data_IF_280195708609
#
_entry.id   IF_280195708609
#
_cell.length_a   1.000
_cell.length_b   1.000
_cell.length_c   1.000
_cell.angle_alpha   90.00
_cell.angle_beta   90.00
_cell.angle_gamma   90.00
#
_symmetry.space_group_name_H-M   'P 1'
#
loop_
_entity.id
_entity.type
_entity.pdbx_description
1 polymer ?
#
# COMPACT_ATOMS: atom_id res chain seq x y z
N UNK A 1 -10.30 10.60 -24.00
CA UNK A 1 -9.48 10.08 -22.82
C UNK A 1 -8.97 11.08 -21.95
N UNK A 2 -9.05 11.42 -20.53
CA UNK A 2 -8.58 12.36 -19.72
C UNK A 2 -7.20 12.42 -19.98
N UNK A 3 -6.84 13.87 -19.86
CA UNK A 3 -5.07 13.97 -20.07
C UNK A 3 -4.35 13.82 -18.50
N UNK A 4 -5.22 13.55 -17.49
CA UNK A 4 -4.73 13.37 -16.35
C UNK A 4 -4.15 12.35 -16.42
N UNK A 5 -4.84 10.86 -16.99
CA UNK A 5 -4.35 9.36 -16.74
C UNK A 5 -3.51 9.02 -18.15
N UNK A 6 -3.35 9.79 -18.93
CA UNK A 6 -1.69 10.02 -20.11
C UNK A 6 -0.89 10.65 -19.38
N UNK A 7 -0.92 11.24 -18.76
CA UNK A 7 0.38 11.82 -17.54
C UNK A 7 0.49 10.95 -16.20
N UNK A 8 -0.65 10.76 -15.39
CA UNK A 8 -0.49 9.98 -14.54
C UNK A 8 -0.03 8.13 -14.41
N UNK A 9 -0.53 8.05 -15.58
CA UNK A 9 -0.02 6.37 -15.89
C UNK A 9 1.19 6.71 -17.03
N UNK A 10 2.11 7.74 -17.21
CA UNK A 10 2.75 7.55 -18.35
C UNK A 10 4.20 7.30 -18.14
N UNK A 11 5.21 8.17 -18.34
CA UNK A 11 6.77 8.09 -18.11
C UNK A 11 7.44 9.31 -17.35
N UNK A 12 8.23 9.02 -16.09
CA UNK A 12 8.99 10.01 -15.67
C UNK A 12 10.04 10.00 -16.11
N UNK A 13 10.63 11.30 -17.24
CA UNK A 13 11.46 11.51 -17.97
C UNK A 13 12.68 11.69 -17.12
N UNK A 14 12.46 12.45 -15.56
CA UNK A 14 13.77 13.01 -15.33
C UNK A 14 13.78 12.76 -13.73
N UNK A 15 15.07 12.35 -13.19
CA UNK A 15 15.43 11.83 -12.02
C UNK A 15 16.15 13.80 -11.41
N UNK A 16 15.63 14.06 -10.61
CA UNK A 16 15.67 15.56 -9.84
C UNK A 16 16.21 15.57 -8.82
N UNK A 17 17.11 16.06 -8.71
CA UNK A 17 17.58 16.79 -7.15
C UNK A 17 17.32 18.04 -6.71
N UNK A 18 16.54 18.91 -6.45
CA UNK A 18 16.17 20.49 -5.71
C UNK A 18 16.15 20.43 -4.63
N UNK A 19 16.77 21.04 -3.63
CA UNK A 19 17.49 22.12 -2.90
C UNK A 19 16.53 22.57 -2.55
N UNK A 20 15.21 23.03 -3.13
CA UNK A 20 14.49 23.85 -2.24
C UNK A 20 12.95 23.99 -3.49
N UNK A 21 11.69 23.57 -3.38
CA UNK A 21 10.73 24.05 -4.08
C UNK A 21 10.16 25.15 -3.90
N UNK A 22 9.27 25.58 -5.10
CA UNK A 22 8.47 26.82 -5.03
C UNK A 22 7.30 26.71 -3.99
N UNK A 23 7.96 27.24 -2.95
CA UNK A 23 6.29 26.97 -1.55
C UNK A 23 5.38 28.36 -1.95
N UNK A 24 4.31 28.12 -1.97
CA UNK A 24 2.92 28.66 -1.56
C UNK A 24 2.58 28.38 -0.19
N UNK A 25 2.06 29.73 0.80
CA UNK A 25 2.11 29.45 2.18
C UNK A 25 2.74 29.16 3.20
N UNK A 26 2.78 28.42 4.16
CA UNK A 26 3.35 28.66 5.41
C UNK A 26 3.30 27.40 6.40
N UNK A 27 4.28 26.51 5.83
CA UNK A 27 4.84 25.63 6.88
C UNK A 27 5.16 25.49 8.03
N UNK A 28 4.31 24.75 9.08
CA UNK A 28 4.65 25.04 10.36
C UNK A 28 6.20 24.88 10.66
N UNK A 29 6.41 25.73 11.36
CA UNK A 29 7.98 25.79 11.82
C UNK A 29 8.22 23.86 12.16
N UNK A 30 7.63 23.42 13.45
CA UNK A 30 7.71 22.20 13.48
C UNK A 30 8.00 20.91 12.91
N UNK A 31 7.57 20.70 11.82
CA UNK A 31 7.82 19.81 10.57
C UNK A 31 8.79 19.89 10.35
N UNK A 32 9.89 19.06 10.84
CA UNK A 32 11.22 18.99 10.45
C UNK A 32 11.06 17.49 10.06
N UNK A 33 11.66 17.16 9.24
CA UNK A 33 11.75 15.39 8.24
C UNK A 33 12.11 14.88 7.45
N UNK A 34 11.27 14.06 6.81
CA UNK A 34 11.36 13.64 5.32
C UNK A 34 10.44 12.74 5.22
N UNK A 35 9.48 12.74 4.41
CA UNK A 35 8.52 12.42 3.44
C UNK A 35 8.79 11.60 2.09
N UNK A 36 9.09 9.75 2.46
CA UNK A 36 9.11 9.53 1.28
C UNK A 36 8.27 8.18 1.06
N UNK A 37 7.97 8.16 -0.55
CA UNK A 37 6.99 8.12 -1.31
C UNK A 37 7.23 6.85 -1.94
N UNK A 38 6.50 5.84 -2.53
CA UNK A 38 6.43 5.13 -3.66
C UNK A 38 5.76 4.80 -4.23
N UNK A 39 6.32 3.95 -5.60
CA UNK A 39 5.14 4.23 -7.06
C UNK A 39 5.77 4.12 -8.36
N UNK A 40 4.89 3.83 -9.32
CA UNK A 40 5.24 3.55 -10.57
C UNK A 40 5.89 5.28 -11.19
N UNK A 41 7.12 4.87 -11.50
CA UNK A 41 7.68 6.04 -12.36
C UNK A 41 7.51 5.98 -13.88
N UNK A 42 6.90 4.49 -13.91
CA UNK A 42 6.75 4.45 -15.89
C UNK A 42 5.91 3.36 -15.85
N UNK A 43 5.08 3.45 -16.83
CA UNK A 43 4.17 2.42 -17.68
C UNK A 43 4.62 2.10 -19.04
N UNK A 44 5.96 1.93 -19.38
CA UNK A 44 6.43 1.52 -20.43
C UNK A 44 7.99 0.88 -20.94
N UNK A 45 8.22 0.30 -21.43
CA UNK A 45 9.32 -0.28 -21.41
C UNK A 45 9.82 -0.24 -23.18
N UNK A 46 10.32 0.61 -23.62
CA UNK A 46 10.30 0.65 -25.75
C UNK A 46 8.80 0.65 -25.85
N UNK A 47 8.46 -0.09 -27.01
CA UNK A 47 7.05 0.15 -27.29
C UNK A 47 5.79 -0.88 -26.65
N UNK A 48 6.05 -1.25 -25.44
CA UNK A 48 5.51 -2.56 -24.85
C UNK A 48 5.43 -1.30 -23.64
N UNK A 49 3.55 -1.46 -23.25
CA UNK A 49 2.89 -1.13 -21.95
C UNK A 49 2.40 -1.63 -21.04
N UNK A 50 2.85 -1.45 -19.74
CA UNK A 50 2.14 -2.55 -18.89
C UNK A 50 1.01 -1.99 -18.74
N UNK A 51 -0.22 -3.74 -18.15
CA UNK A 51 -1.22 -3.27 -18.82
C UNK A 51 -2.28 -2.90 -17.16
N UNK A 52 -1.18 -3.19 -16.08
CA UNK A 52 -1.81 -2.70 -14.85
C UNK A 52 -1.90 -1.66 -14.06
N UNK A 53 -2.07 -0.91 -13.37
CA UNK A 53 -1.53 0.67 -12.21
C UNK A 53 -0.36 -0.16 -11.27
N UNK A 54 -0.48 -1.58 -10.95
CA UNK A 54 0.45 -2.27 -10.11
C UNK A 54 1.39 -2.81 -10.73
N UNK A 55 1.75 -2.46 -12.21
CA UNK A 55 2.65 -2.79 -13.46
C UNK A 55 4.06 -2.46 -13.05
N UNK A 56 3.60 -0.76 -13.26
CA UNK A 56 4.80 0.08 -14.09
C UNK A 56 6.05 -0.26 -13.06
N UNK A 57 7.31 0.51 -13.03
CA UNK A 57 8.81 0.50 -12.96
C UNK A 57 8.58 1.04 -11.84
N UNK A 58 9.34 0.67 -10.61
CA UNK A 58 9.46 1.34 -9.26
C UNK A 58 10.22 2.85 -9.08
N UNK A 59 9.70 3.71 -9.01
CA UNK A 59 10.70 5.05 -8.72
C UNK A 59 10.08 5.54 -7.13
N UNK A 60 11.43 5.84 -6.22
CA UNK A 60 11.05 6.48 -5.19
C UNK A 60 10.70 8.12 -5.11
N UNK A 61 10.35 9.29 -4.29
CA UNK A 61 10.41 10.57 -3.93
C UNK A 61 10.68 11.11 -2.63
N UNK A 62 11.23 11.95 -2.77
CA UNK A 62 11.75 12.28 -1.03
C UNK A 62 11.75 14.08 -1.28
N UNK A 63 10.87 14.00 -0.22
CA UNK A 63 10.78 15.32 0.35
C UNK A 63 11.19 15.66 1.83
N UNK A 64 12.10 16.33 1.66
CA UNK A 64 12.67 16.97 2.88
C UNK A 64 12.26 18.44 3.42
N UNK A 65 11.98 18.43 4.61
CA UNK A 65 11.55 19.71 5.44
C UNK A 65 12.18 19.90 6.52
N UNK A 66 12.74 20.85 6.59
CA UNK A 66 13.60 22.06 7.26
C UNK A 66 14.00 23.61 7.18
N UNK A 67 13.35 24.01 8.11
CA UNK A 67 13.65 25.46 8.57
C UNK A 67 12.03 26.32 7.83
N UNK A 68 11.45 24.96 7.46
CA UNK A 68 10.35 25.95 6.58
C UNK A 68 10.17 25.74 5.33
N UNK A 69 11.56 25.24 5.01
CA UNK A 69 11.47 24.81 3.37
C UNK A 69 11.38 23.75 2.94
N UNK A 70 11.08 23.10 1.85
CA UNK A 70 11.14 21.62 0.96
C UNK A 70 11.85 21.24 0.54
N UNK A 71 12.96 20.29 0.47
CA UNK A 71 13.46 19.84 -0.75
C UNK A 71 12.79 18.58 -1.53
N UNK A 72 13.28 18.68 -2.57
CA UNK A 72 12.56 17.01 -3.24
C UNK A 72 13.98 16.28 -4.29
N UNK A 73 13.66 15.22 -3.75
CA UNK A 73 14.36 14.45 -4.86
C UNK A 73 13.85 13.07 -5.19
N UNK A 74 13.71 12.54 -7.18
CA UNK A 74 13.30 11.18 -7.07
C UNK A 74 14.36 10.56 -7.69
N UNK A 75 14.45 9.17 -8.03
CA UNK A 75 15.33 8.11 -8.77
C UNK A 75 14.06 7.10 -8.43
N UNK A 76 14.30 6.38 -9.45
CA UNK A 76 14.00 4.92 -10.65
C UNK A 76 15.21 3.94 -9.02
N UNK A 77 14.61 3.05 -9.21
CA UNK A 77 14.75 1.82 -8.16
C UNK A 77 15.45 0.98 -8.86
N UNK A 78 16.85 0.80 -8.86
CA UNK A 78 17.86 0.37 -9.64
C UNK A 78 18.04 -1.15 -9.53
N UNK A 79 16.52 -2.17 -9.53
CA UNK A 79 16.81 -3.37 -9.64
C UNK A 79 16.96 -3.86 -11.45
N UNK A 80 16.71 -5.34 -10.90
CA UNK A 80 16.89 -5.86 -12.52
C UNK A 80 15.87 -5.76 -13.22
N UNK A 81 14.81 -5.73 -12.52
CA UNK A 81 13.26 -5.53 -13.80
C UNK A 81 13.61 -4.10 -14.69
N UNK A 82 14.04 -3.24 -13.76
CA UNK A 82 14.23 -1.36 -14.40
C UNK A 82 15.51 -1.98 -15.42
N UNK A 83 16.65 -2.30 -14.87
CA UNK A 83 17.48 -2.05 -15.83
C UNK A 83 17.79 -2.90 -17.07
N UNK A 84 17.26 -4.02 -16.87
CA UNK A 84 16.64 -5.11 -17.88
C UNK A 84 15.82 -4.46 -18.94
N UNK A 85 14.74 -3.74 -18.48
CA UNK A 85 13.58 -2.98 -19.61
C UNK A 85 14.33 -1.83 -19.99
N UNK A 86 14.88 -1.15 -19.67
CA UNK A 86 15.70 0.21 -20.23
C UNK A 86 16.66 -0.49 -21.39
N UNK A 87 17.76 -0.96 -20.57
CA UNK A 87 18.96 -1.78 -21.71
C UNK A 87 18.09 -2.67 -23.09
N UNK A 88 16.84 -3.57 -22.58
CA UNK A 88 16.31 -3.98 -23.62
C UNK A 88 14.97 -3.65 -24.57
N UNK A 89 14.62 -2.33 -24.13
CA UNK A 89 13.30 -1.43 -24.46
C UNK A 89 12.14 -2.56 -25.14
N UNK A 90 12.10 -3.33 -23.20
CA UNK A 90 11.21 -4.28 -23.45
C UNK A 90 11.01 -4.81 -21.96
N UNK A 91 9.45 -5.34 -21.49
CA UNK A 91 9.27 -6.04 -20.18
C UNK A 91 9.69 -7.24 -20.22
N UNK A 92 11.02 -7.21 -19.21
CA UNK A 92 11.49 -8.60 -19.40
C UNK A 92 10.96 -9.16 -17.95
N UNK A 93 10.66 -9.19 -16.91
CA UNK A 93 10.00 -9.91 -15.75
C UNK A 93 8.59 -9.09 -16.04
N UNK A 94 7.84 -10.87 -15.11
CA UNK A 94 6.33 -11.02 -15.14
C UNK A 94 6.06 -10.16 -13.76
N UNK A 95 5.42 -9.06 -13.79
CA UNK A 95 5.21 -8.54 -12.82
C UNK A 95 3.48 -9.05 -12.38
N UNK A 96 2.84 -7.84 -11.75
CA UNK A 96 1.75 -8.43 -10.59
C UNK A 96 0.51 -8.57 -12.30
N UNK A 97 -0.08 -8.21 -13.41
CA UNK A 97 -0.78 -8.64 -14.22
C UNK A 97 -0.37 -8.51 -15.68
N UNK A 98 1.01 -8.03 -15.65
CA UNK A 98 1.52 -8.32 -17.25
C UNK A 98 3.15 -9.54 -16.97
N UNK A 99 2.93 -9.77 -18.16
CA UNK A 99 3.89 -10.82 -18.42
C UNK A 99 4.94 -10.95 -19.94
N UNK A 100 6.01 -10.69 -20.14
CA UNK A 100 6.74 -10.47 -21.15
C UNK A 100 6.46 -11.19 -22.15
N UNK A 101 6.73 -10.79 -23.52
CA UNK A 101 6.35 -11.63 -24.52
C UNK A 101 7.10 -12.51 -25.26
N UNK A 102 6.98 -13.76 -24.17
CA UNK A 102 8.04 -14.95 -24.09
C UNK A 102 7.84 -15.77 -25.80
N UNK A 103 8.90 -16.00 -26.43
CA UNK A 103 8.79 -16.96 -27.49
C UNK A 103 8.48 -18.33 -26.84
N UNK A 104 8.18 -19.36 -27.90
CA UNK A 104 7.33 -20.69 -27.41
C UNK A 104 8.88 -21.17 -26.27
N UNK A 105 10.08 -20.78 -26.97
CA UNK A 105 11.27 -21.48 -26.03
C UNK A 105 11.29 -21.07 -24.98
N UNK A 106 11.18 -19.40 -24.70
CA UNK A 106 11.53 -18.64 -23.42
C UNK A 106 10.43 -19.14 -22.21
N UNK A 107 9.17 -19.16 -22.78
CA UNK A 107 8.09 -19.86 -21.70
C UNK A 107 8.70 -21.13 -21.40
N UNK A 108 9.32 -22.29 -21.82
CA UNK A 108 9.45 -23.37 -21.56
C UNK A 108 10.63 -23.37 -20.56
N UNK A 109 11.39 -22.47 -20.41
CA UNK A 109 12.46 -21.91 -19.79
C UNK A 109 12.23 -21.53 -18.43
N UNK A 110 10.86 -20.49 -18.61
CA UNK A 110 10.86 -20.06 -17.76
C UNK A 110 10.05 -20.80 -16.62
N UNK A 111 9.45 -21.34 -17.30
CA UNK A 111 8.51 -22.67 -16.17
C UNK A 111 9.58 -23.42 -15.62
N UNK A 112 11.01 -24.02 -15.79
CA UNK A 112 12.28 -24.58 -14.93
C UNK A 112 13.29 -23.62 -14.29
N UNK A 113 12.95 -22.01 -14.16
CA UNK A 113 13.68 -20.71 -13.68
C UNK A 113 13.11 -19.55 -13.30
N UNK A 114 11.68 -20.04 -13.23
CA UNK A 114 10.83 -18.23 -12.95
C UNK A 114 11.75 -16.85 -12.83
N UNK A 115 11.67 -16.08 -13.46
CA UNK A 115 12.48 -14.74 -12.84
C UNK A 115 10.59 -14.27 -11.73
N UNK A 116 11.15 -13.58 -10.45
CA UNK A 116 10.72 -12.83 -9.99
C UNK A 116 11.16 -11.58 -9.90
N UNK A 117 10.21 -10.53 -10.34
CA UNK A 117 10.62 -9.08 -10.21
C UNK A 117 11.26 -8.61 -9.27
N UNK A 118 11.84 -7.73 -9.19
CA UNK A 118 12.50 -6.81 -7.92
C UNK A 118 12.43 -5.34 -7.85
N UNK A 119 11.27 -5.33 -8.63
CA UNK A 119 10.42 -3.67 -8.94
C UNK A 119 9.70 -3.42 -7.83
N UNK A 120 9.97 -3.44 -6.15
CA UNK A 120 9.41 -2.69 -5.45
C UNK A 120 9.14 -1.57 -5.26
N UNK A 121 7.58 -1.12 -5.60
CA UNK A 121 7.06 0.20 -5.94
C UNK A 121 5.48 0.37 -5.01
N UNK A 122 5.33 -0.55 -4.39
CA UNK A 122 4.13 -0.05 -3.04
C UNK A 122 4.69 0.83 -2.37
N UNK A 123 5.39 0.55 -1.40
CA UNK A 123 5.44 1.28 0.07
C UNK A 123 6.88 1.16 -0.30
N UNK A 124 7.36 2.13 0.84
CA UNK A 124 8.14 2.15 1.76
C UNK A 124 8.51 2.05 3.25
N UNK A 125 9.43 1.26 3.78
CA UNK A 125 9.79 0.87 5.55
C UNK A 125 10.98 1.18 6.24
N UNK A 126 11.10 1.80 7.11
CA UNK A 126 12.42 1.38 8.13
C UNK A 126 11.81 -0.02 8.79
N UNK A 127 12.59 -1.22 8.51
CA UNK A 127 12.70 -2.21 8.90
C UNK A 127 13.71 -2.70 9.87
N UNK A 128 13.72 -2.28 11.24
CA UNK A 128 14.44 -2.51 11.84
C UNK A 128 15.85 -1.75 11.70
N UNK A 129 16.03 -0.64 11.19
CA UNK A 129 17.21 0.00 10.99
C UNK A 129 17.58 0.21 9.48
N UNK A 130 16.97 -1.02 8.41
CA UNK A 130 16.64 -0.77 6.79
C UNK A 130 15.75 0.04 6.49
N UNK A 131 16.30 0.66 5.32
CA UNK A 131 14.89 1.39 4.72
C UNK A 131 14.79 0.58 3.38
N UNK A 132 13.77 -0.07 3.25
CA UNK A 132 13.12 -0.98 2.16
C UNK A 132 12.21 -0.76 1.46
N UNK A 133 12.33 -0.35 -0.04
CA UNK A 133 11.06 -0.49 -1.11
C UNK A 133 10.39 -1.90 -0.63
N UNK A 134 9.15 -2.04 -0.82
CA UNK A 134 8.09 -2.71 -0.58
C UNK A 134 7.43 -3.01 -1.76
N UNK A 135 7.25 -4.29 -1.92
CA UNK A 135 6.51 -4.81 -3.40
C UNK A 135 6.00 -6.05 -3.20
N UNK A 136 4.16 -6.46 -4.19
CA UNK A 136 3.84 -7.45 -4.53
C UNK A 136 3.49 -7.42 -5.78
N UNK A 137 3.76 -9.03 -6.27
CA UNK A 137 4.65 -10.47 -5.79
C UNK A 137 6.28 -9.84 -5.65
N UNK A 138 6.98 -8.72 -5.89
CA UNK A 138 8.22 -8.64 -6.07
C UNK A 138 9.19 -8.87 -5.21
N UNK A 139 10.55 -9.28 -5.35
CA UNK A 139 11.61 -9.33 -3.94
C UNK A 139 11.49 -7.73 -3.52
N UNK A 140 11.84 -7.59 -2.19
CA UNK A 140 11.85 -6.14 -1.68
C UNK A 140 12.74 -5.55 -1.68
N UNK A 141 13.73 -4.44 -1.49
CA UNK A 141 14.82 -4.11 -1.88
C UNK A 141 15.33 -2.70 -1.12
N UNK A 142 16.37 -3.13 -0.29
CA UNK A 142 16.90 -2.35 0.77
C UNK A 142 17.67 -0.65 -0.12
N UNK A 143 17.88 0.40 0.14
CA UNK A 143 18.08 1.57 -0.36
C UNK A 143 18.53 2.53 0.75
N UNK A 144 19.35 3.40 0.71
CA UNK A 144 19.82 4.78 1.03
C UNK A 144 18.73 5.48 0.93
N UNK A 145 18.25 5.91 2.00
CA UNK A 145 17.20 6.80 2.15
C UNK A 145 17.46 8.38 1.93
N UNK A 146 19.02 8.47 2.09
CA UNK A 146 19.26 10.20 1.71
C UNK A 146 19.93 10.25 0.59
N UNK A 147 20.55 8.81 -0.31
CA UNK A 147 20.99 9.30 -1.83
C UNK A 147 19.67 9.03 -2.92
N UNK A 148 18.55 7.60 -2.36
CA UNK A 148 17.85 7.15 -2.78
C UNK A 148 18.58 5.95 -3.51
N UNK A 149 19.66 5.37 -3.36
CA UNK A 149 20.61 4.82 -3.92
C UNK A 149 20.14 3.01 -3.97
N UNK A 150 19.60 2.38 -4.93
CA UNK A 150 19.37 0.80 -4.09
C UNK A 150 20.75 0.25 -4.09
N UNK A 151 20.57 -0.42 -2.63
CA UNK A 151 21.54 -1.29 -2.14
C UNK A 151 21.55 -2.45 -2.17
N UNK A 152 20.43 -3.47 -2.41
CA UNK A 152 19.84 -4.76 -2.66
C UNK A 152 18.94 -5.17 -2.30
N UNK A 153 18.72 -6.54 -2.71
CA UNK A 153 17.40 -7.48 -2.64
C UNK A 153 17.71 -7.78 -0.43
N UNK A 154 16.65 -7.37 0.01
CA UNK A 154 15.84 -7.63 1.39
C UNK A 154 14.95 -8.55 1.22
N UNK A 155 15.32 -9.86 2.51
CA UNK A 155 14.56 -11.12 2.32
C UNK A 155 14.48 -11.27 3.78
N UNK A 156 13.04 -11.58 4.25
CA UNK A 156 13.03 -12.49 5.14
C UNK A 156 13.31 -13.60 5.36
N UNK A 157 13.90 -14.59 4.75
CA UNK A 157 14.72 -15.84 5.06
C UNK A 157 15.84 -16.04 3.69
N UNK A 158 16.62 -17.20 4.06
CA UNK A 158 17.44 -17.69 3.00
C UNK A 158 16.18 -18.39 1.63
N UNK A 159 15.27 -18.03 1.50
CA UNK A 159 14.41 -18.96 0.34
C UNK A 159 13.75 -17.89 -0.43
N UNK A 160 13.88 -16.64 -0.98
CA UNK A 160 13.72 -15.14 -1.15
C UNK A 160 12.57 -15.75 -2.29
N UNK A 161 12.83 -16.89 -3.20
CA UNK A 161 11.60 -16.89 -4.30
C UNK A 161 11.00 -17.84 -4.29
N UNK A 162 10.56 -17.81 -2.84
CA UNK A 162 9.20 -18.82 -2.50
C UNK A 162 8.42 -17.94 -1.91
N UNK A 163 8.79 -16.68 -1.55
CA UNK A 163 8.00 -15.78 -0.75
C UNK A 163 6.90 -14.97 -2.14
N UNK A 164 5.52 -14.40 -1.15
CA UNK A 164 4.98 -12.98 -1.34
C UNK A 164 5.05 -12.66 -0.33
N UNK A 165 5.11 -11.41 0.09
CA UNK A 165 4.79 -10.78 1.75
C UNK A 165 3.99 -9.43 1.61
N UNK A 166 3.82 -9.08 2.71
CA UNK A 166 2.43 -7.94 2.48
C UNK A 166 3.54 -6.96 2.98
N UNK A 167 2.65 -5.54 2.11
CA UNK A 167 3.58 -4.44 1.96
C UNK A 167 3.64 -3.51 2.71
N UNK A 168 2.84 -3.88 4.04
CA UNK A 168 2.06 -3.25 5.21
C UNK A 168 3.08 -3.54 6.37
N UNK A 169 3.65 -3.72 7.00
CA UNK A 169 4.54 -4.52 8.25
C UNK A 169 3.95 -3.82 9.19
N UNK A 170 4.06 -3.76 10.64
CA UNK A 170 3.36 -3.54 12.23
C UNK A 170 4.95 -3.01 12.20
N UNK A 171 4.75 -1.80 13.17
CA UNK A 171 5.97 -1.50 14.11
C UNK A 171 5.45 -1.14 15.59
N UNK A 172 6.11 -1.80 16.22
CA UNK A 172 5.77 -1.53 17.58
C UNK A 172 7.22 -1.60 18.79
N UNK A 173 7.47 -0.42 19.04
CA UNK A 173 8.72 -0.58 20.09
C UNK A 173 10.20 -0.65 19.71
N UNK A 174 10.06 -0.64 18.29
CA UNK A 174 11.45 -0.92 17.18
C UNK A 174 11.74 -2.52 16.94
N UNK A 175 10.27 -3.57 16.67
CA UNK A 175 9.91 -4.57 16.88
C UNK A 175 9.10 -4.29 15.30
N UNK A 176 9.63 -4.86 14.13
CA UNK A 176 8.70 -5.01 12.98
C UNK A 176 7.77 -6.53 12.81
N UNK A 177 6.87 -6.60 12.67
CA UNK A 177 6.09 -7.80 11.89
C UNK A 177 5.60 -7.21 10.76
N UNK A 178 5.80 -8.51 10.25
CA UNK A 178 5.12 -8.53 8.85
C UNK A 178 4.83 -10.40 8.44
N UNK A 179 3.98 -10.12 7.46
CA UNK A 179 3.06 -11.32 6.64
C UNK A 179 3.73 -12.18 5.21
N UNK A 180 4.62 -13.37 5.60
CA UNK A 180 4.62 -13.62 4.25
C UNK A 180 4.05 -15.28 3.90
N UNK A 181 3.67 -15.42 2.93
CA UNK A 181 3.03 -16.28 2.22
C UNK A 181 4.10 -16.93 1.64
N UNK A 182 4.57 -18.40 2.01
CA UNK A 182 5.77 -19.09 1.50
C UNK A 182 4.71 -20.21 0.64
N UNK A 183 5.10 -20.43 -0.92
CA UNK A 183 4.32 -21.23 -1.82
C UNK A 183 4.75 -22.89 -1.76
N UNK A 184 4.09 -23.56 -2.08
CA UNK A 184 4.18 -25.02 -1.38
C UNK A 184 3.38 -26.42 -1.97
N UNK A 185 3.82 -27.63 -1.98
CA UNK A 185 2.87 -28.26 -2.13
C UNK A 185 1.90 -28.01 -0.44
N UNK A 186 2.23 -27.88 0.55
CA UNK A 186 1.41 -27.18 0.99
C UNK A 186 2.03 -25.58 1.68
N UNK A 187 1.15 -24.81 1.28
CA UNK A 187 1.54 -23.01 1.51
C UNK A 187 1.68 -23.18 2.83
N UNK A 188 2.32 -21.67 3.33
CA UNK A 188 1.74 -21.30 4.90
C UNK A 188 1.95 -19.80 5.02
N UNK A 189 1.06 -19.65 5.61
CA UNK A 189 0.90 -17.99 5.95
C UNK A 189 2.26 -17.78 7.13
N UNK A 190 3.40 -16.93 7.49
CA UNK A 190 4.03 -16.89 8.51
C UNK A 190 4.18 -15.35 9.03
N UNK A 191 4.31 -14.79 10.11
CA UNK A 191 4.50 -13.60 10.54
C UNK A 191 5.44 -13.83 10.95
N UNK A 192 6.56 -12.88 10.78
CA UNK A 192 8.39 -12.80 10.67
C UNK A 192 8.54 -11.39 11.52
N UNK A 193 8.57 -11.62 12.47
CA UNK A 193 9.32 -10.43 13.24
C UNK A 193 10.96 -9.92 13.30
N UNK A 194 11.13 -9.01 12.83
CA UNK A 194 12.04 -8.62 12.60
C UNK A 194 12.85 -7.44 13.92
N UNK A 195 14.13 -7.35 14.25
CA UNK A 195 14.85 -6.79 15.49
C UNK A 195 15.96 -6.28 15.07
N UNK A 196 16.31 -4.97 15.53
CA UNK A 196 17.69 -4.24 15.09
C UNK A 196 18.73 -5.45 15.14
N UNK A 197 19.77 -5.54 14.54
CA UNK A 197 20.69 -6.45 14.93
C UNK A 197 20.73 -8.25 14.65
N UNK A 198 19.21 -8.55 14.63
CA UNK A 198 18.83 -10.24 14.67
C UNK A 198 18.53 -10.28 13.13
N UNK A 199 18.84 -11.71 12.94
CA UNK A 199 17.58 -12.49 11.72
C UNK A 199 16.30 -12.27 11.82
N UNK A 200 15.63 -12.22 10.76
CA UNK A 200 14.26 -12.15 11.34
C UNK A 200 13.63 -13.90 11.95
N UNK A 201 12.73 -13.70 12.43
CA UNK A 201 12.77 -14.60 13.13
C UNK A 201 10.77 -15.35 13.03
N UNK A 202 10.76 -16.21 13.05
CA UNK A 202 8.95 -16.70 13.08
C UNK A 202 8.30 -16.82 14.42
N UNK A 203 7.20 -15.63 14.21
CA UNK A 203 6.51 -16.07 15.21
C UNK A 203 5.16 -16.76 15.01
N UNK A 204 4.44 -16.71 14.09
CA UNK A 204 3.40 -17.78 14.17
C UNK A 204 2.98 -18.12 12.66
N UNK A 205 2.63 -19.04 12.44
CA UNK A 205 2.63 -20.31 11.16
C UNK A 205 0.64 -20.87 11.02
N UNK A 206 0.39 -20.64 9.76
CA UNK A 206 -1.03 -21.11 9.23
C UNK A 206 -0.65 -22.10 8.16
N UNK A 207 -0.73 -23.37 7.88
CA UNK A 207 -0.99 -24.21 6.81
C UNK A 207 -1.93 -23.82 5.91
N UNK A 208 -1.58 -23.43 4.82
CA UNK A 208 -2.86 -23.41 3.68
C UNK A 208 -3.11 -24.21 2.20
N UNK A 209 -3.80 -24.95 2.08
CA UNK A 209 -3.44 -25.50 0.62
C UNK A 209 -3.89 -24.78 -0.20
N UNK A 210 -4.78 -23.74 -0.36
CA UNK A 210 -4.92 -22.47 -1.54
C UNK A 210 -4.91 -21.29 -0.96
N UNK A 211 -3.89 -21.05 -1.03
CA UNK A 211 -3.77 -19.22 -0.27
C UNK A 211 -4.48 -17.84 -0.89
N UNK A 212 -4.68 -17.32 -0.01
CA UNK A 212 -5.43 -15.98 -0.66
C UNK A 212 -4.67 -14.93 -0.71
N UNK A 213 -5.28 -14.34 -1.78
CA UNK A 213 -4.50 -12.61 -1.58
C UNK A 213 -4.32 -11.84 -0.76
N UNK A 214 -3.12 -11.34 0.39
CA UNK A 214 -3.15 -11.15 1.55
C UNK A 214 -2.33 -9.85 1.27
N UNK A 215 -2.86 -8.29 1.50
CA UNK A 215 -2.44 -7.03 0.98
C UNK A 215 -1.07 -6.45 2.29
N UNK A 216 -2.28 -6.51 3.31
CA UNK A 216 -2.04 -6.56 5.11
C UNK A 216 -2.82 -7.48 5.44
N UNK A 217 -2.74 -7.07 7.01
CA UNK A 217 -3.10 -7.90 8.23
C UNK A 217 -3.47 -6.78 9.36
N UNK A 218 -4.08 -7.47 10.15
CA UNK A 218 -4.33 -7.03 11.45
C UNK A 218 -3.36 -6.92 12.64
N UNK A 219 -2.76 -6.15 13.65
CA UNK A 219 -1.84 -6.00 15.15
C UNK A 219 -2.97 -5.54 15.85
N UNK A 220 -2.92 -6.49 17.30
CA UNK A 220 -3.45 -5.75 18.60
C UNK A 220 -2.05 -6.03 19.50
N UNK A 221 -2.36 -5.63 20.78
CA UNK A 221 -1.15 -5.34 21.78
C UNK A 221 -1.18 -6.89 21.92
N UNK A 222 -1.81 -7.61 21.89
CA UNK A 222 -1.74 -9.32 22.21
C UNK A 222 -2.36 -10.29 21.04
N UNK A 223 -2.51 -9.53 19.87
CA UNK A 223 -3.00 -10.77 18.84
C UNK A 223 -2.51 -10.40 17.20
N UNK A 224 -2.34 -11.43 17.05
CA UNK A 224 -2.09 -11.15 15.03
C UNK A 224 -3.32 -11.82 14.36
N UNK A 225 -3.68 -10.94 13.24
CA UNK A 225 -5.02 -11.44 12.72
C UNK A 225 -4.76 -11.44 11.05
N UNK A 226 -4.86 -12.70 10.65
CA UNK A 226 -5.36 -12.72 9.03
C UNK A 226 -6.53 -13.10 8.71
N UNK A 227 -6.86 -12.14 7.88
CA UNK A 227 -8.31 -11.95 7.49
C UNK A 227 -7.80 -12.50 5.82
N UNK A 228 -8.56 -13.83 5.67
CA UNK A 228 -8.04 -14.98 4.65
C UNK A 228 -9.36 -14.43 3.94
N UNK A 229 -9.28 -13.42 2.64
CA UNK A 229 -10.23 -13.22 1.86
C UNK A 229 -10.40 -14.54 0.81
N UNK A 230 -11.76 -14.60 0.53
CA UNK A 230 -11.94 -15.59 -0.19
C UNK A 230 -11.73 -15.67 -2.00
N UNK A 231 -10.53 -14.74 -2.02
CA UNK A 231 -9.47 -14.76 -3.57
C UNK A 231 -8.48 -15.86 -3.48
N UNK A 232 -8.43 -16.67 -3.44
CA UNK A 232 -7.53 -17.76 -3.78
C UNK A 232 -6.73 -18.22 -4.35
N UNK A 233 -5.75 -18.87 -4.80
CA UNK A 233 -4.96 -19.60 -5.95
C UNK A 233 -4.76 -20.45 -5.36
N UNK A 234 -4.63 -21.70 -6.64
CA UNK A 234 -4.41 -22.77 -6.55
C UNK A 234 -2.27 -22.92 -6.36
N UNK A 235 -1.45 -23.76 -6.01
CA UNK A 235 -0.08 -22.97 -6.06
C UNK A 235 0.55 -23.72 -7.11
N UNK A 236 0.12 -24.43 -7.75
CA UNK A 236 0.33 -25.84 -8.70
C UNK A 236 0.39 -24.64 -10.46
N UNK A 237 -1.14 -23.97 -10.03
CA UNK A 237 -1.18 -22.98 -11.20
C UNK A 237 -0.33 -21.98 -11.39
N UNK A 238 -0.06 -21.39 -10.48
CA UNK A 238 1.30 -20.28 -10.53
C UNK A 238 2.52 -20.68 -10.90
N UNK A 239 2.68 -22.01 -10.08
CA UNK A 239 4.18 -22.62 -11.14
C UNK A 239 3.99 -23.35 -12.14
N UNK A 240 2.77 -23.22 -12.56
CA UNK A 240 2.49 -24.14 -14.30
C UNK A 240 1.76 -23.57 -14.95
N UNK A 241 1.48 -22.83 -15.16
CA UNK A 241 0.44 -21.84 -16.45
C UNK A 241 1.43 -20.13 -16.45
N UNK A 242 1.52 -20.07 -17.77
CA UNK A 242 1.43 -19.41 -17.93
C UNK A 242 0.89 -17.55 -18.26
N UNK A 243 0.27 -17.54 -17.21
CA UNK A 243 -0.33 -16.28 -17.06
C UNK A 243 0.01 -15.38 -15.60
N UNK A 244 -0.01 -14.06 -15.86
CA UNK A 244 0.39 -13.33 -14.70
C UNK A 244 -0.62 -13.38 -13.50
N UNK A 245 0.65 -12.95 -12.40
CA UNK A 245 0.42 -13.16 -11.06
C UNK A 245 -1.03 -13.90 -10.63
N UNK A 246 -1.81 -12.37 -10.62
CA UNK A 246 -3.13 -11.97 -9.65
C UNK A 246 -4.39 -12.86 -10.92
N UNK A 247 -4.24 -12.93 -12.27
CA UNK A 247 -4.74 -14.01 -12.99
C UNK A 247 -4.65 -15.50 -13.18
N UNK A 248 -4.66 -15.95 -11.81
CA UNK A 248 -4.40 -17.20 -11.55
C UNK A 248 -5.46 -17.06 -10.27
N UNK A 249 -5.50 -16.26 -9.73
CA UNK A 249 -6.74 -16.07 -8.60
C UNK A 249 -7.78 -15.50 -8.94
N UNK A 250 -9.26 -16.98 -7.87
CA UNK A 250 -10.40 -17.04 -8.11
C UNK A 250 -11.08 -16.55 -6.79
N UNK A 251 -11.97 -15.71 -7.19
CA UNK A 251 -13.32 -15.33 -5.93
C UNK A 251 -14.03 -16.69 -5.75
N UNK A 252 -14.48 -16.98 -4.56
CA UNK A 252 -14.86 -18.25 -3.74
C UNK A 252 -15.48 -17.81 -2.96
N UNK A 253 -16.76 -16.91 -2.72
CA UNK A 253 -17.18 -16.12 -1.68
C UNK A 253 -18.32 -17.48 -0.80
N UNK A 254 -18.01 -18.20 -1.62
CA UNK A 254 -19.07 -19.79 -0.41
C UNK A 254 -17.88 -20.10 0.25
N UNK A 255 -16.85 -19.52 0.22
CA UNK A 255 -15.66 -19.76 1.64
C UNK A 255 -16.17 -19.18 2.82
N UNK A 256 -16.87 -18.03 2.57
CA UNK A 256 -16.76 -16.54 3.41
C UNK A 256 -15.27 -16.16 3.86
N UNK A 257 -15.32 -15.13 4.36
CA UNK A 257 -13.44 -14.47 4.71
C UNK A 257 -13.42 -15.39 5.95
N UNK A 258 -11.98 -16.03 6.18
CA UNK A 258 -11.57 -16.93 7.10
C UNK A 258 -11.06 -15.75 8.25
N UNK A 259 -10.98 -15.67 9.38
CA UNK A 259 -10.55 -15.04 10.21
C UNK A 259 -9.47 -15.65 11.15
N UNK A 260 -8.36 -16.25 11.47
CA UNK A 260 -7.27 -16.45 12.45
C UNK A 260 -6.57 -15.30 13.10
N UNK A 261 -6.89 -16.02 14.21
CA UNK A 261 -6.12 -15.23 15.40
C UNK A 261 -4.97 -15.74 16.28
N UNK A 262 -3.91 -15.26 16.33
CA UNK A 262 -2.79 -15.92 16.54
C UNK A 262 -2.30 -14.82 18.01
N UNK A 263 -2.08 -15.25 19.08
CA UNK A 263 -1.66 -14.82 20.34
C UNK A 263 0.12 -14.74 19.76
N UNK A 264 0.63 -13.12 19.69
CA UNK A 264 1.44 -12.83 19.20
C UNK A 264 2.74 -13.08 20.33
N UNK A 265 2.40 -13.47 21.23
CA UNK A 265 3.94 -13.41 22.36
C UNK A 265 4.61 -15.29 22.07
N UNK A 266 3.34 -16.17 21.83
CA UNK A 266 3.58 -17.83 22.07
C UNK A 266 3.36 -18.50 20.89
N UNK A 267 2.97 -17.19 19.79
CA UNK A 267 2.36 -17.69 18.35
C UNK A 267 0.95 -18.57 18.23
N UNK A 268 0.87 -18.74 19.10
CA UNK A 268 -0.55 -20.25 19.23
C UNK A 268 -1.43 -19.44 18.40
N UNK A 269 -2.27 -20.23 17.85
CA UNK A 269 -4.11 -20.09 17.16
C UNK A 269 -4.52 -19.81 18.19
N UNK A 270 -5.17 -19.18 18.98
CA UNK A 270 -6.10 -18.60 19.36
C UNK A 270 -7.33 -18.88 19.44
N UNK A 271 -7.87 -18.38 17.93
CA UNK A 271 -8.98 -18.44 17.11
C UNK A 271 -9.35 -18.82 15.82
N UNK A 272 -10.10 -19.37 15.22
CA UNK A 272 -10.40 -19.50 14.11
C UNK A 272 -11.86 -19.12 13.87
N UNK A 273 -12.23 -18.12 12.72
CA UNK A 273 -14.07 -17.76 12.79
C UNK A 273 -14.02 -17.61 11.28
N UNK A 274 -15.36 -17.11 10.85
CA UNK A 274 -16.00 -16.90 9.24
C UNK A 274 -16.38 -16.06 10.16
N UNK A 275 -16.53 -15.10 8.40
CA UNK A 275 -17.74 -13.98 8.43
C UNK A 275 -18.11 -13.88 7.20
N UNK A 276 -18.99 -12.90 6.56
CA UNK A 276 -19.53 -13.37 5.32
C UNK A 276 -18.01 -12.97 4.08
N UNK A 277 -18.54 -13.59 3.06
CA UNK A 277 -17.39 -13.20 2.05
C UNK A 277 -17.12 -11.20 1.60
N UNK A 278 -16.05 -10.84 1.73
CA UNK A 278 -15.46 -9.53 1.00
C UNK A 278 -14.06 -9.65 0.87
N UNK A 279 -13.40 -8.75 0.22
CA UNK A 279 -12.86 -8.71 0.00
C UNK A 279 -11.96 -6.87 0.49
N UNK A 280 -10.44 -7.13 0.59
CA UNK A 280 -9.61 -5.61 1.00
C UNK A 280 -8.51 -5.78 0.71
N UNK A 281 -7.96 -4.50 0.65
CA UNK A 281 -6.56 -4.19 0.77
C UNK A 281 -5.72 -3.70 1.46
N UNK A 282 -6.43 -2.89 2.54
CA UNK A 282 -6.10 -2.79 3.98
C UNK A 282 -6.51 -3.06 4.69
N UNK A 283 -6.04 -3.29 6.09
CA UNK A 283 -6.50 -2.64 7.39
C UNK A 283 -5.72 -1.35 7.90
N UNK A 284 -6.88 -0.91 8.43
CA UNK A 284 -7.30 0.12 9.29
C UNK A 284 -6.24 0.35 10.76
N UNK A 285 -7.01 -0.54 11.78
CA UNK A 285 -6.32 -0.54 13.11
C UNK A 285 -7.20 -1.59 13.49
N UNK A 286 -6.52 -2.45 14.44
CA UNK A 286 -6.99 -3.57 15.63
C UNK A 286 -6.46 -3.55 17.04
N UNK A 287 -7.95 -3.52 17.84
CA UNK A 287 -7.36 -3.36 19.17
C UNK A 287 -8.47 -4.50 19.95
N UNK A 288 -7.98 -4.12 21.62
CA UNK A 288 -8.78 -5.47 21.88
C UNK A 288 -9.58 -4.27 23.24
N UNK A 289 -10.99 -4.88 23.59
CA UNK A 289 -11.69 -4.24 24.41
C UNK A 289 -12.68 -5.25 25.51
N UNK A 290 -11.94 -5.81 26.49
CA UNK A 290 -12.06 -6.83 26.99
C UNK A 290 -11.75 -8.44 26.74
N UNK A 291 -12.96 -8.98 26.44
CA UNK A 291 -12.64 -10.13 25.52
C UNK A 291 -12.78 -10.05 24.25
N UNK A 292 -13.04 -9.38 23.43
CA UNK A 292 -13.33 -8.69 21.83
C UNK A 292 -12.21 -8.32 21.55
N UNK A 293 -11.76 -8.50 20.39
CA UNK A 293 -10.98 -8.56 19.36
C UNK A 293 -11.93 -7.17 18.39
N UNK A 294 -11.42 -5.96 18.31
CA UNK A 294 -11.65 -5.39 17.38
C UNK A 294 -10.93 -4.65 16.16
N UNK A 295 -11.15 -4.95 14.92
CA UNK A 295 -10.45 -4.48 13.90
C UNK A 295 -11.33 -3.63 12.99
N UNK A 296 -10.56 -2.68 11.68
CA UNK A 296 -11.18 -1.97 11.01
C UNK A 296 -10.32 -2.30 9.44
N UNK A 297 -11.08 -2.03 8.60
CA UNK A 297 -10.87 -2.65 7.34
C UNK A 297 -11.45 -1.73 6.42
N UNK A 298 -10.55 -1.20 5.56
CA UNK A 298 -11.03 -0.42 4.23
C UNK A 298 -11.90 -1.66 3.28
N UNK A 299 -13.11 -2.54 2.71
CA UNK A 299 -13.72 -3.34 2.41
C UNK A 299 -14.54 -3.38 1.11
N UNK A 300 -14.20 -4.26 0.42
CA UNK A 300 -14.95 -4.06 -1.09
C UNK A 300 -15.91 -5.10 -0.49
N UNK A 301 -17.24 -5.63 -1.41
CA UNK A 301 -17.94 -6.51 -1.48
C UNK A 301 -17.22 -8.14 -2.12
N UNK A 302 -16.48 -7.61 -2.97
CA UNK A 302 -16.00 -8.68 -3.79
C UNK A 302 -14.27 -8.32 -4.22
N UNK A 303 -13.58 -8.85 -5.07
CA UNK A 303 -11.95 -8.06 -5.42
C UNK A 303 -12.20 -7.39 -6.66
N UNK A 304 -13.52 -7.16 -7.31
CA UNK A 304 -13.66 -6.32 -8.55
C UNK A 304 -12.70 -4.98 -8.68
N UNK A 305 -12.63 -4.69 -7.26
CA UNK A 305 -11.34 -3.50 -7.37
C UNK A 305 -10.18 -3.68 -8.65
N UNK A 306 -9.65 -4.99 -8.23
CA UNK A 306 -8.56 -4.99 -9.10
C UNK A 306 -8.52 -4.96 -10.33
N UNK A 307 -9.93 -5.74 -10.46
CA UNK A 307 -10.37 -6.10 -12.37
C UNK A 307 -10.32 -4.07 -12.94
N UNK A 308 -10.93 -4.02 -12.10
CA UNK A 308 -10.90 -2.09 -12.41
C UNK A 308 -9.45 -1.01 -12.57
N UNK A 309 -8.75 -1.86 -11.83
CA UNK A 309 -7.34 -1.13 -11.97
C UNK A 309 -6.15 -1.49 -13.35
N UNK A 310 -7.24 -2.39 -14.23
CA UNK A 310 -5.81 -2.15 -15.60
C UNK A 310 -6.41 -0.92 -16.21
N UNK A 311 -5.55 -0.42 -17.04
CA UNK A 311 -5.21 0.66 -17.41
C UNK A 311 -6.01 0.77 -18.23
N UNK A 312 -6.58 0.19 -19.30
CA UNK A 312 -7.69 0.15 -20.70
C UNK A 312 -9.00 0.83 -19.56
N UNK A 313 -9.02 -0.09 -18.84
CA UNK A 313 -9.99 0.18 -18.02
C UNK A 313 -10.09 1.91 -16.64
N UNK A 314 -9.33 2.17 -16.53
CA UNK A 314 -9.21 2.70 -15.80
C UNK A 314 -9.35 4.34 -17.01
N UNK A 315 -8.57 3.89 -17.90
CA UNK A 315 -8.61 5.70 -18.90
C UNK A 315 -9.91 5.34 -19.61
N UNK A 316 -11.03 4.43 -19.75
CA UNK A 316 -12.40 4.37 -19.89
C UNK A 316 -13.20 5.56 -19.97
N UNK A 317 -14.13 5.71 -20.42
CA UNK A 317 -15.14 6.91 -19.77
C UNK A 317 -16.13 6.43 -19.73
N UNK A 318 -16.45 4.78 -19.20
CA UNK A 318 -17.29 4.48 -18.53
C UNK A 318 -17.19 3.33 -17.18
N UNK A 319 -16.22 3.84 -17.01
CA UNK A 319 -15.31 2.93 -15.74
C UNK A 319 -15.86 3.60 -14.96
N UNK A 320 -16.08 2.25 -13.74
CA UNK A 320 -16.61 2.12 -12.40
C UNK A 320 -15.92 1.76 -11.22
N UNK A 321 -15.39 2.78 -10.69
CA UNK A 321 -14.44 1.74 -9.50
C UNK A 321 -15.15 2.00 -8.39
N UNK A 322 -15.11 0.81 -8.07
CA UNK A 322 -15.95 0.60 -6.15
C UNK A 322 -15.21 1.22 -5.65
N UNK A 323 -15.90 1.80 -4.69
CA UNK A 323 -14.71 2.29 -3.14
C UNK A 323 -14.61 1.33 -2.56
N UNK A 324 -13.65 1.49 -0.98
CA UNK A 324 -13.71 0.61 -0.03
C UNK A 324 -14.67 1.09 1.46
N UNK A 325 -15.49 0.47 1.91
CA UNK A 325 -16.06 0.92 2.65
C UNK A 325 -15.56 0.63 4.27
N UNK A 326 -15.70 1.75 5.39
CA UNK A 326 -14.62 1.80 6.98
C UNK A 326 -16.28 0.99 7.21
N UNK A 327 -15.35 -0.69 7.53
CA UNK A 327 -16.40 -1.66 8.60
C UNK A 327 -15.33 -2.07 9.97
N UNK A 328 -15.91 -2.00 11.03
CA UNK A 328 -15.77 -2.23 11.96
C UNK A 328 -16.05 -3.94 11.99
N UNK A 329 -15.36 -4.72 12.43
CA UNK A 329 -15.76 -6.10 12.91
C UNK A 329 -15.16 -6.38 14.70
N UNK A 330 -15.62 -7.20 14.96
CA UNK A 330 -16.07 -7.18 16.70
C UNK A 330 -16.03 -9.16 17.18
N UNK A 331 -14.84 -9.41 17.33
CA UNK A 331 -14.57 -10.81 17.51
C UNK A 331 -14.60 -11.01 18.81
N UNK A 332 -15.76 -11.74 19.61
CA UNK A 332 -15.53 -12.23 21.04
C UNK A 332 -14.67 -13.59 21.14
N UNK A 333 -13.80 -13.30 21.64
CA UNK A 333 -12.70 -14.40 21.66
C UNK A 333 -13.06 -15.93 22.14
N UNK A 334 -14.40 -15.70 23.04
CA UNK A 334 -15.02 -17.25 24.11
C UNK A 334 -16.32 -17.26 23.02
N UNK A 335 -16.57 -16.66 22.32
CA UNK A 335 -18.00 -17.04 21.88
C UNK A 335 -18.12 -17.74 20.37
N UNK A 336 -18.80 -18.71 20.21
CA UNK A 336 -19.06 -19.08 18.45
C UNK A 336 -19.35 -18.40 17.31
N UNK A 337 -19.69 -16.97 17.95
CA UNK A 337 -21.11 -16.76 17.17
C UNK A 337 -20.58 -16.28 15.90
N UNK A 338 -21.57 -16.31 14.65
CA UNK A 338 -20.30 -15.72 13.68
C UNK A 338 -20.01 -13.77 13.51
N UNK A 339 -19.29 -13.81 12.97
CA UNK A 339 -18.73 -12.23 13.09
C UNK A 339 -19.50 -11.62 11.84
N UNK A 340 -19.96 -10.28 12.72
CA UNK A 340 -20.72 -9.34 11.77
C UNK A 340 -19.53 -8.27 11.83
N UNK A 341 -20.23 -6.63 11.48
CA UNK A 341 -19.63 -6.21 10.94
C UNK A 341 -20.21 -4.94 11.07
N UNK A 342 -20.38 -3.31 11.54
CA UNK A 342 -20.79 -2.42 11.80
C UNK A 342 -20.36 -1.40 9.98
N UNK A 343 -21.11 -0.44 9.22
CA UNK A 343 -19.91 0.46 8.88
C UNK A 343 -19.87 1.62 9.57
N UNK A 344 -18.78 2.40 9.64
CA UNK A 344 -18.04 3.54 10.39
C UNK A 344 -18.56 5.12 9.95
N UNK A 345 -18.72 4.49 8.48
CA UNK A 345 -19.10 6.06 7.70
C UNK A 345 -19.76 5.60 6.40
N UNK A 346 -20.16 6.92 6.02
CA UNK A 346 -20.67 6.12 4.16
C UNK A 346 -20.00 6.47 3.07
N UNK A 347 -18.76 7.34 3.15
CA UNK A 347 -17.77 7.77 2.71
C UNK A 347 -17.13 6.43 2.40
N UNK A 348 -16.96 6.53 0.95
CA UNK A 348 -16.24 5.44 0.06
C UNK A 348 -14.70 5.83 -0.11
N UNK A 349 -13.73 5.10 0.65
CA UNK A 349 -12.78 5.28 0.95
C UNK A 349 -11.48 4.23 0.40
N UNK A 350 -10.26 4.87 0.46
CA UNK A 350 -8.92 3.83 -0.06
C UNK A 350 -7.54 4.60 0.66
N UNK A 351 -7.12 3.97 1.04
CA UNK A 351 -4.99 4.91 1.28
C UNK A 351 -5.38 5.26 2.81
N UNK A 352 -6.09 4.54 3.89
CA UNK A 352 -6.37 4.42 4.97
C UNK A 352 -5.10 5.17 5.91
N UNK A 353 -4.89 6.10 6.19
CA UNK A 353 -3.76 6.32 7.28
C UNK A 353 -5.03 7.51 8.20
N UNK A 354 -4.16 7.01 9.98
CA UNK A 354 -4.64 7.99 11.04
C UNK A 354 -3.08 8.20 11.66
N UNK A 355 -3.08 8.84 12.64
CA UNK A 355 -2.39 8.87 14.24
C UNK A 355 -1.84 7.91 14.43
N UNK A 356 -0.98 6.81 13.27
CA UNK A 356 -0.09 5.48 13.61
C UNK A 356 0.46 5.40 15.11
N UNK A 357 1.68 6.55 14.87
CA UNK A 357 2.59 6.44 15.85
C UNK A 357 2.27 6.32 17.48
N UNK A 358 0.96 7.19 17.46
CA UNK A 358 0.50 6.74 19.09
C UNK A 358 -0.71 6.08 19.34
N UNK A 359 -1.63 6.13 18.05
CA UNK A 359 -2.96 5.32 18.17
C UNK A 359 -2.91 3.58 17.89
N UNK A 360 -1.84 3.06 17.05
CA UNK A 360 -2.13 1.96 16.30
C UNK A 360 -1.96 0.88 18.30
N UNK A 361 -3.07 -0.14 17.54
CA UNK A 361 -3.31 -0.80 18.55
C UNK A 361 -4.75 -0.11 19.69
N UNK A 362 -4.85 1.09 19.80
CA UNK A 362 -5.43 1.69 20.70
C UNK A 362 -6.97 1.82 20.01
N UNK A 363 -8.12 1.25 20.70
CA UNK A 363 -9.24 1.78 20.29
C UNK A 363 -10.43 2.84 20.80
N UNK A 364 -9.03 4.03 21.37
CA UNK A 364 -9.34 5.50 21.74
C UNK A 364 -9.26 6.83 20.11
N UNK A 365 -8.71 5.89 19.33
CA UNK A 365 -9.01 7.02 17.59
C UNK A 365 -10.22 6.87 17.43
N UNK A 366 -10.42 7.98 16.80
CA UNK A 366 -11.30 8.69 15.95
C UNK A 366 -11.14 9.04 14.73
N UNK A 367 -9.98 9.48 14.05
CA UNK A 367 -10.17 10.35 12.44
C UNK A 367 -9.45 9.38 11.84
N UNK A 368 -9.90 9.36 10.53
CA UNK A 368 -8.76 8.22 9.53
C UNK A 368 -9.06 9.28 8.08
N UNK A 369 -7.90 9.24 7.94
CA UNK A 369 -7.43 10.23 6.94
C UNK A 369 -7.52 9.05 5.13
N UNK A 370 -8.04 9.53 4.12
CA UNK A 370 -8.10 8.57 3.25
C UNK A 370 -8.29 9.14 1.54
N UNK A 371 -7.57 8.67 0.23
CA UNK A 371 -8.52 9.33 -1.02
C UNK A 371 -9.83 8.73 -0.57
N UNK A 372 -10.51 9.59 -1.45
CA UNK A 372 -12.22 9.19 -2.18
C UNK A 372 -12.36 9.52 -3.00
N UNK A 373 -13.73 9.24 -3.42
CA UNK A 373 -13.96 9.61 -4.70
C UNK A 373 -15.50 10.17 -4.79
N UNK A 374 -15.45 11.66 -5.74
CA UNK A 374 -17.12 12.11 -5.67
C UNK A 374 -18.14 10.47 -6.17
N UNK A 375 -18.61 10.33 -5.38
CA UNK A 375 -20.09 9.50 -5.97
C UNK A 375 -20.63 10.52 -6.54
N UNK A 376 -20.76 11.31 -6.84
CA UNK A 376 -21.65 11.91 -7.49
C UNK A 376 -21.42 11.89 -9.11
N UNK A 377 -19.76 12.32 -9.26
CA UNK A 377 -19.43 12.29 -10.33
C UNK A 377 -18.99 10.59 -11.21
N UNK A 378 -19.56 10.91 -12.40
CA UNK A 378 -19.17 10.07 -13.44
C UNK A 378 -18.19 10.02 -13.98
N UNK A 379 -17.48 8.78 -13.76
CA UNK A 379 -15.67 8.61 -13.83
C UNK A 379 -14.91 9.07 -12.59
N UNK A 380 -14.72 9.10 -12.11
CA UNK A 380 -14.35 9.87 -10.98
C UNK A 380 -13.31 8.73 -10.54
N UNK A 381 -11.72 9.78 -10.14
CA UNK A 381 -10.71 8.29 -10.24
C UNK A 381 -9.89 9.30 -8.54
N UNK A 382 -9.87 9.09 -7.77
CA UNK A 382 -9.51 9.38 -6.15
C UNK A 382 -9.12 10.77 -6.65
N UNK A 383 -10.32 11.58 -6.59
CA UNK A 383 -9.78 13.22 -6.49
C UNK A 383 -10.37 13.97 -5.62
N UNK A 384 -10.67 13.15 -4.25
CA UNK A 384 -10.52 13.98 -3.55
C UNK A 384 -9.88 13.51 -1.75
N UNK A 385 -9.78 13.85 -1.08
CA UNK A 385 -9.13 13.64 0.73
C UNK A 385 -10.33 13.73 1.33
N UNK A 386 -10.47 12.25 1.93
CA UNK A 386 -11.27 12.41 3.12
C UNK A 386 -10.90 12.33 4.42
N UNK A 387 -11.49 13.35 5.29
CA UNK A 387 -11.58 12.98 6.95
C UNK A 387 -12.47 12.13 7.20
N UNK A 388 -12.68 10.94 7.78
CA UNK A 388 -13.76 10.73 8.32
C UNK A 388 -13.80 10.50 10.31
N UNK A 389 -14.51 11.17 10.52
CA UNK A 389 -14.86 11.16 11.95
C UNK A 389 -15.81 9.54 12.30
N UNK A 390 -14.95 8.56 12.83
CA UNK A 390 -15.88 7.22 13.18
C UNK A 390 -16.42 7.34 14.37
N UNK A 391 -16.40 8.29 15.55
CA UNK A 391 -17.65 8.55 16.68
C UNK A 391 -18.73 9.41 15.96
N UNK A 392 -18.65 10.09 15.32
CA UNK A 392 -19.75 10.87 15.03
C UNK A 392 -20.53 10.46 13.57
N UNK A 393 -19.55 9.66 12.44
CA UNK A 393 -19.90 8.86 11.23
C UNK A 393 -20.08 10.04 10.16
N UNK A 394 -19.35 11.39 10.95
CA UNK A 394 -19.66 12.19 9.59
C UNK A 394 -18.31 12.69 9.34
N UNK A 395 -18.22 12.96 7.70
CA UNK A 395 -16.70 13.08 7.19
C UNK A 395 -17.08 14.91 6.29
N UNK A 396 -15.00 14.69 6.12
CA UNK A 396 -15.14 16.54 5.56
C UNK A 396 -13.98 16.00 4.30
N UNK A 397 -14.40 16.85 3.72
CA UNK A 397 -14.13 16.68 2.06
C UNK A 397 -13.28 18.03 1.62
N UNK A 398 -11.95 17.32 1.16
CA UNK A 398 -10.99 18.49 0.19
C UNK A 398 -11.02 17.59 -0.90
N UNK A 399 -10.95 18.57 -2.35
CA UNK A 399 -11.07 18.77 -3.73
C UNK A 399 -10.47 19.72 -4.00
N UNK A 400 -10.02 19.68 -5.56
CA UNK A 400 -9.56 21.05 -6.12
C UNK A 400 -10.49 20.27 -7.40
N UNK A 401 -10.65 21.04 -8.62
CA UNK A 401 -11.00 21.06 -10.05
C UNK A 401 -9.58 20.54 -10.21
N UNK A 402 -9.66 19.12 -11.08
CA UNK A 402 -8.73 18.46 -12.36
C UNK A 402 -7.61 17.90 -11.45
N UNK A 403 -7.97 17.89 -9.96
CA UNK A 403 -6.41 17.77 -9.10
C UNK A 403 -7.01 15.88 -8.43
N UNK A 404 -6.04 15.39 -8.55
CA UNK A 404 -5.82 14.08 -8.23
C UNK A 404 -4.96 14.30 -7.18
N UNK A 405 -5.16 13.59 -5.55
CA UNK A 405 -4.57 13.52 -4.23
C UNK A 405 -4.18 11.72 -4.36
N UNK A 406 -2.65 11.93 -3.84
CA UNK A 406 -2.40 10.58 -3.25
C UNK A 406 -2.71 10.42 -1.98
N UNK A 407 -2.43 9.47 -1.35
CA UNK A 407 -2.42 8.78 -0.20
C UNK A 407 -2.03 10.28 1.58
N UNK A 408 -2.93 10.46 1.93
CA UNK A 408 -2.86 11.79 2.75
C UNK A 408 -2.09 11.20 3.97
N UNK A 409 -0.68 11.71 3.71
CA UNK A 409 -0.03 10.84 4.94
C UNK A 409 -0.18 11.70 6.53
N UNK A 410 -0.84 11.50 7.59
CA UNK A 410 -0.93 12.73 8.66
C UNK A 410 0.31 12.66 9.94
N UNK A 411 1.14 13.58 10.00
CA UNK A 411 2.26 14.17 10.93
C UNK A 411 1.57 15.05 12.26
N UNK A 412 1.02 14.32 13.34
CA UNK A 412 1.02 14.99 14.46
C UNK A 412 2.27 15.82 14.79
N UNK A 413 1.29 17.44 15.13
CA UNK A 413 2.08 18.12 16.02
C UNK A 413 2.74 17.66 17.09
N UNK A 414 3.95 18.19 17.86
CA UNK A 414 4.97 16.82 18.78
C UNK A 414 4.27 17.75 20.35
N UNK A 415 3.89 18.65 19.94
CA UNK A 415 2.98 19.07 21.42
C UNK A 415 1.76 19.23 21.11
N UNK A 416 0.69 18.28 20.36
CA UNK A 416 -0.53 18.30 20.49
C UNK A 416 -1.16 17.41 21.56
N UNK A 417 -2.37 17.86 22.09
CA UNK A 417 -3.04 17.28 22.83
C UNK A 417 -4.50 16.75 22.25
N UNK A 418 -4.87 16.94 21.25
CA UNK A 418 -5.68 16.43 20.31
C UNK A 418 -5.36 15.24 19.08
N UNK A 419 -6.09 14.49 18.99
CA UNK A 419 -5.69 13.16 17.78
C UNK A 419 -5.80 13.71 16.14
N UNK A 420 -6.52 15.01 15.92
CA UNK A 420 -6.43 15.26 14.75
C UNK A 420 -4.95 16.87 14.68
N UNK A 421 -4.82 17.39 16.06
CA UNK A 421 -3.97 18.68 16.15
C UNK A 421 -2.77 17.98 15.66
N UNK A 422 -2.67 18.35 13.85
CA UNK A 422 -0.88 18.50 12.90
C UNK A 422 -1.35 18.61 11.61
N UNK A 423 -1.27 18.15 10.67
CA UNK A 423 -1.20 18.23 9.12
C UNK A 423 -0.81 17.41 8.55
N UNK A 424 -1.59 17.26 7.29
CA UNK A 424 -1.67 15.95 6.23
C UNK A 424 -0.59 16.79 5.31
N UNK A 425 0.12 15.28 4.53
CA UNK A 425 0.79 15.88 3.65
C UNK A 425 0.12 14.89 2.67
N UNK A 426 -0.18 15.01 0.85
CA UNK A 426 -0.77 14.39 -0.06
C UNK A 426 0.36 15.18 -1.36
N UNK A 427 0.89 14.04 -2.42
CA UNK A 427 1.24 14.53 -3.74
C UNK A 427 0.17 14.41 -4.40
N UNK A 428 -0.41 15.40 -5.19
CA UNK A 428 -1.35 16.04 -6.26
C UNK A 428 -1.01 15.86 -7.43
N UNK A 429 -1.34 15.62 -8.29
CA UNK A 429 -1.53 15.52 -9.87
C UNK A 429 -2.86 16.19 -10.13
N UNK A 430 -2.24 17.80 -10.75
CA UNK A 430 -2.79 18.97 -11.40
C UNK A 430 -3.02 19.06 -12.76
N UNK A 431 -4.12 18.11 -13.45
CA UNK A 431 -4.07 17.94 -14.93
C UNK A 431 -3.93 19.22 -15.72
N UNK A 432 -4.49 20.52 -15.12
CA UNK A 432 -4.53 21.75 -16.03
C UNK A 432 -2.85 22.14 -15.75
N UNK A 433 -1.89 21.87 -15.22
CA UNK A 433 -0.43 22.56 -15.14
C UNK A 433 0.58 21.03 -15.51
N UNK A 434 -0.07 19.85 -15.85
CA UNK A 434 0.21 18.53 -16.00
C UNK A 434 1.26 18.61 -15.17
N UNK A 435 1.92 19.33 -14.00
CA UNK A 435 2.89 18.86 -12.96
C UNK A 435 2.01 18.33 -11.75
N UNK A 436 2.81 18.26 -10.60
CA UNK A 436 2.48 18.06 -9.23
C UNK A 436 2.83 18.82 -8.21
N UNK A 437 2.03 18.49 -6.78
CA UNK A 437 2.65 19.45 -6.12
C UNK A 437 2.36 18.81 -4.63
N UNK A 438 3.18 19.02 -3.65
CA UNK A 438 2.93 18.48 -2.15
C UNK A 438 2.25 19.30 -1.61
N UNK A 439 0.94 19.05 -1.50
CA UNK A 439 0.00 19.39 -0.78
C UNK A 439 -0.07 19.68 0.97
N UNK A 440 -0.29 20.78 1.55
CA UNK A 440 0.23 20.60 3.36
C UNK A 440 -1.20 20.96 4.20
N UNK A 441 -1.91 20.26 4.73
CA UNK A 441 -3.29 20.84 5.06
C UNK A 441 -3.46 20.39 6.39
N UNK A 442 -4.00 21.29 7.52
CA UNK A 442 -4.33 21.57 8.61
C UNK A 442 -5.08 20.10 8.92
N UNK A 443 -4.43 19.40 9.44
CA UNK A 443 -5.66 17.96 10.03
C UNK A 443 -6.63 18.82 10.67
N UNK A 444 -6.98 19.65 11.66
CA UNK A 444 -8.22 20.12 12.21
C UNK A 444 -9.26 20.69 11.33
N UNK A 445 -9.00 21.60 11.23
CA UNK A 445 -9.72 22.63 10.42
C UNK A 445 -9.68 21.86 8.62
N UNK A 446 -9.30 20.80 7.97
CA UNK A 446 -9.04 20.42 6.99
C UNK A 446 -9.11 20.79 5.82
N UNK A 447 -8.48 22.33 6.08
CA UNK A 447 -8.21 23.41 4.64
C UNK A 447 -6.28 23.54 4.28
N UNK A 448 -6.37 23.45 3.25
CA UNK A 448 -4.85 23.70 2.99
C UNK A 448 -4.20 25.03 3.79
N UNK A 449 -3.06 24.57 4.35
CA UNK A 449 -2.43 25.68 4.38
C UNK A 449 -1.08 26.11 3.79
N UNK A 450 0.23 25.40 2.94
CA UNK A 450 0.80 25.68 1.74
C UNK A 450 0.77 24.30 1.05
N UNK A 451 1.16 24.85 -0.19
CA UNK A 451 2.11 23.84 -1.17
C UNK A 451 3.42 23.87 -1.56
N UNK A 452 3.89 22.69 -2.18
CA UNK A 452 5.32 23.19 -2.60
C UNK A 452 4.98 22.52 -4.05
N UNK A 453 5.38 23.21 -5.55
CA UNK A 453 5.12 22.80 -6.62
C UNK A 453 6.56 22.28 -7.32
N UNK A 454 6.16 20.78 -7.43
CA UNK A 454 6.98 19.93 -7.99
C UNK A 454 7.33 20.31 -9.92
N UNK A 455 8.62 20.61 -10.67
CA UNK A 455 8.26 20.79 -11.98
C UNK A 455 8.09 19.54 -12.93
N UNK A 456 7.11 18.76 -12.59
CA UNK A 456 6.73 17.56 -13.15
C UNK A 456 5.70 17.14 -13.07
N UNK A 457 5.39 16.02 -13.15
CA UNK A 457 4.20 15.21 -12.91
C UNK A 457 4.54 13.46 -12.00
N UNK A 458 4.64 13.71 -11.26
CA UNK A 458 4.76 12.68 -9.98
C UNK A 458 3.69 11.44 -10.34
N UNK A 459 3.89 10.55 -11.08
CA UNK A 459 2.53 9.12 -11.36
C UNK A 459 2.06 9.15 -10.13
N UNK A 460 0.85 8.75 -10.66
CA UNK A 460 -0.33 7.67 -9.46
C UNK A 460 0.45 6.85 -8.90
N UNK A 461 0.65 7.14 -7.71
CA UNK A 461 1.50 6.18 -6.44
C UNK A 461 0.73 5.89 -5.44
N UNK A 462 0.96 4.59 -4.45
CA UNK A 462 0.55 4.28 -3.54
C UNK A 462 1.01 4.96 -2.17
N UNK A 463 1.81 4.30 -1.62
CA UNK A 463 1.90 4.17 -0.07
C UNK A 463 3.23 5.17 0.05
N UNK A 464 3.56 5.59 1.31
CA UNK A 464 4.93 6.39 1.78
C UNK A 464 4.70 6.62 3.22
N UNK A 465 6.00 7.45 4.39
CA UNK A 465 6.12 7.48 5.21
C UNK A 465 6.61 8.51 5.72
N UNK A 466 6.45 9.31 6.70
CA UNK A 466 7.54 10.53 7.19
C UNK A 466 8.23 9.84 8.14
N UNK A 467 9.31 9.97 8.14
CA UNK A 467 10.48 9.87 9.26
C UNK A 467 11.05 11.45 9.52
N UNK A 468 11.07 11.31 11.18
CA UNK A 468 11.60 12.48 11.76
C UNK A 468 12.69 12.48 11.75
N UNK A 469 13.54 11.52 11.29
CA UNK A 469 15.52 11.33 11.58
C UNK A 469 15.70 10.36 10.16
N UNK A 470 16.37 10.31 9.52
CA UNK A 470 17.17 9.46 8.24
C UNK A 470 18.26 9.35 8.81
#
# INVERSE_FOLDING_TARGET
>A
MRKAFEIGFGTTENELVIDELQLKGKIPDWVEGTLLRNGPGTFKAGNQNYRHWFDGLAMLHKFTFRNGTVSYANKFLQCKAYNEAKLNEKISYSEFATDPCYSLFDRVKGVFSPKITDSAKVNVGNLSGKFVALGEPSLQMEFDPETLESVGVFAYDNKVNQHVTTVHPHIDNNEVINLTTRFGRVSNYRFMKLTKGNDPQLVASQKVKSPAYLHSFGMSKNYLIITEFPYVVNPLKVLFKAKPFIENYVWKPERGTRIFIFDRNSGKLIKKTITDAFFAFHHINAFEKGNELIFDIAAYPDPGIIQSFYLDRIKSEEKILPGGEIRRYKVDLNSSQKVTFEKLTDELIELPRFDYDKLNMNGNYQFIYSIGMDSKAKNSFYDQIVKSDIKSGKSVVWSEQNCFPGEPVFIRNPKSKSEDDGIILSVVLDESKGNSFLLVMDAQSFTEIARAEIPHAVLFGYHGNFYTNI
#
